data_IF_079813665446
#
_entry.id   IF_079813665446
#
_cell.length_a   1.000
_cell.length_b   1.000
_cell.length_c   1.000
_cell.angle_alpha   90.00
_cell.angle_beta   90.00
_cell.angle_gamma   90.00
#
_symmetry.space_group_name_H-M   'P 1'
#
loop_
_entity.id
_entity.type
_entity.pdbx_description
1 polymer ?
#
# COMPACT_ATOMS: atom_id res chain seq x y z
N UNK A 1 -3.87 18.32 25.83
CA UNK A 1 -5.04 17.59 25.50
C UNK A 1 -4.69 15.88 24.70
N UNK A 2 -5.95 15.74 24.48
CA UNK A 2 -5.62 14.26 24.37
C UNK A 2 -4.86 13.66 23.15
N UNK A 3 -4.50 14.19 22.43
CA UNK A 3 -3.70 14.19 21.09
C UNK A 3 -2.18 13.80 21.61
N UNK A 4 -2.09 15.33 22.49
CA UNK A 4 -0.66 15.16 23.20
C UNK A 4 -0.51 13.62 23.88
N UNK A 5 -1.09 13.34 24.77
CA UNK A 5 -1.68 12.16 25.54
C UNK A 5 -1.06 10.61 24.44
N UNK A 6 -1.83 10.18 23.43
CA UNK A 6 -1.83 9.83 22.47
C UNK A 6 -0.41 9.50 21.25
N UNK A 7 -0.08 10.68 21.51
CA UNK A 7 1.51 11.27 21.13
C UNK A 7 2.96 10.42 21.61
N UNK A 8 2.53 10.57 23.07
CA UNK A 8 3.49 10.20 24.65
C UNK A 8 3.32 9.40 24.72
N UNK A 9 1.86 8.17 24.09
CA UNK A 9 2.18 7.19 24.76
C UNK A 9 2.71 6.12 23.63
N UNK A 10 2.43 6.11 22.57
CA UNK A 10 3.54 6.01 21.33
C UNK A 10 5.43 6.59 21.35
N UNK A 11 5.39 7.51 21.90
CA UNK A 11 6.86 7.82 21.79
C UNK A 11 7.41 6.85 22.96
N UNK A 12 7.04 6.63 24.34
CA UNK A 12 7.35 5.87 25.29
C UNK A 12 7.45 4.32 24.72
N UNK A 13 6.21 3.76 23.66
CA UNK A 13 6.16 2.52 23.86
C UNK A 13 7.42 2.56 22.21
N UNK A 14 8.50 3.29 22.05
CA UNK A 14 9.87 3.24 21.11
C UNK A 14 9.23 3.67 19.81
N UNK A 15 8.26 4.11 19.48
CA UNK A 15 7.94 5.13 17.91
C UNK A 15 8.58 6.74 17.88
N UNK A 16 9.34 6.59 16.52
CA UNK A 16 9.88 7.70 15.99
C UNK A 16 9.10 8.33 15.71
N UNK A 17 8.37 9.69 16.16
CA UNK A 17 7.55 10.65 15.19
C UNK A 17 8.77 11.64 15.31
N UNK A 18 8.98 12.14 14.46
CA UNK A 18 9.54 13.43 13.43
C UNK A 18 9.06 14.88 13.96
N UNK A 19 8.00 14.96 13.22
CA UNK A 19 7.30 15.92 14.05
C UNK A 19 5.84 15.96 14.86
N UNK A 20 5.68 15.82 15.84
CA UNK A 20 4.05 16.07 16.60
C UNK A 20 3.80 16.94 16.56
N UNK A 21 3.85 17.97 15.97
CA UNK A 21 3.08 19.38 15.74
C UNK A 21 2.10 18.90 14.52
N UNK A 22 2.52 18.36 13.62
CA UNK A 22 1.93 18.02 12.41
C UNK A 22 1.13 16.45 12.10
N UNK A 23 1.66 15.29 13.24
CA UNK A 23 1.22 14.96 13.28
C UNK A 23 0.00 14.05 13.73
N UNK A 24 -1.10 13.84 13.50
CA UNK A 24 -2.33 12.79 14.06
C UNK A 24 -2.82 11.66 13.62
N UNK A 25 -2.44 10.72 15.66
CA UNK A 25 -3.04 9.48 15.56
C UNK A 25 -3.93 9.86 16.46
N UNK A 26 -5.34 8.87 15.98
CA UNK A 26 -6.22 8.86 16.74
C UNK A 26 -6.50 7.93 18.07
N UNK A 27 -6.88 8.10 19.04
CA UNK A 27 -6.62 6.91 20.01
C UNK A 27 -7.32 5.58 19.58
N UNK A 28 -6.86 4.39 20.20
CA UNK A 28 -6.69 3.31 19.31
C UNK A 28 -6.25 2.64 18.19
N UNK A 29 -5.36 3.96 17.69
CA UNK A 29 -4.23 3.29 16.29
C UNK A 29 -3.09 2.69 17.34
N UNK A 30 -2.80 1.30 16.80
CA UNK A 30 -1.61 0.51 17.22
C UNK A 30 -0.30 0.74 16.29
N UNK A 31 1.16 1.27 16.93
CA UNK A 31 1.73 1.40 16.32
C UNK A 31 3.55 0.50 17.51
N UNK A 32 3.75 -0.60 16.15
CA UNK A 32 5.08 -1.43 16.78
C UNK A 32 6.37 -0.51 16.98
N UNK A 33 7.35 -0.75 17.87
CA UNK A 33 8.35 -0.13 18.50
C UNK A 33 9.36 0.01 17.02
N UNK A 34 10.34 0.94 16.99
CA UNK A 34 10.89 1.20 15.84
C UNK A 34 10.63 2.10 14.50
N UNK A 35 9.07 1.76 14.30
CA UNK A 35 8.27 2.48 13.44
C UNK A 35 8.36 3.84 13.68
N UNK A 36 8.95 4.57 12.58
CA UNK A 36 9.25 5.79 11.92
C UNK A 36 7.85 6.60 11.24
N UNK A 37 7.60 7.55 11.81
CA UNK A 37 6.39 8.68 11.65
C UNK A 37 6.79 9.93 11.05
N UNK A 38 6.52 10.05 9.62
CA UNK A 38 7.11 11.41 8.95
C UNK A 38 6.12 12.68 9.30
N UNK A 39 6.54 13.83 9.03
CA UNK A 39 5.74 14.68 9.13
C UNK A 39 4.05 15.14 8.55
N UNK A 40 3.24 15.73 8.66
CA UNK A 40 1.83 15.65 7.90
C UNK A 40 1.43 14.46 8.01
N UNK A 41 1.76 13.65 8.68
CA UNK A 41 0.88 12.32 8.66
C UNK A 41 -0.35 11.96 9.46
N UNK A 42 -1.17 11.02 9.19
CA UNK A 42 -2.77 10.86 9.77
C UNK A 42 -2.88 9.53 9.88
N UNK A 43 -3.37 9.25 10.95
CA UNK A 43 -3.50 7.74 11.22
C UNK A 43 -4.63 7.82 12.12
N UNK A 44 -5.63 6.93 11.76
CA UNK A 44 -6.90 6.48 12.32
C UNK A 44 -6.69 5.88 13.00
N UNK A 45 -8.22 5.71 13.91
CA UNK A 45 -8.42 4.56 14.70
C UNK A 45 -8.68 3.35 14.47
N UNK A 46 -8.44 2.40 14.84
CA UNK A 46 -8.38 0.86 14.31
C UNK A 46 -7.24 0.68 13.35
N UNK A 47 -6.49 1.40 13.35
CA UNK A 47 -5.20 1.15 12.37
C UNK A 47 -4.11 0.44 13.12
N UNK A 48 -3.50 -0.66 12.22
CA UNK A 48 -2.46 -1.37 13.11
C UNK A 48 -1.33 -1.19 12.19
N UNK A 49 0.06 -0.87 12.67
CA UNK A 49 1.19 -0.67 12.19
C UNK A 49 2.08 -1.61 12.81
N UNK A 50 2.69 -2.27 11.99
CA UNK A 50 3.67 -3.00 12.61
C UNK A 50 4.74 -2.61 13.01
N UNK A 51 6.20 -3.30 13.56
CA UNK A 51 7.42 -2.86 13.83
C UNK A 51 8.03 -2.41 12.58
N UNK A 52 9.03 -1.27 12.96
CA UNK A 52 10.20 -1.60 12.29
C UNK A 52 9.85 -0.62 10.73
N UNK A 53 8.42 -0.12 10.75
CA UNK A 53 7.62 0.61 9.61
C UNK A 53 8.18 2.06 9.58
N UNK A 54 8.07 2.27 7.91
CA UNK A 54 8.27 3.81 7.38
C UNK A 54 6.80 4.44 7.16
N UNK A 55 6.46 5.43 8.33
CA UNK A 55 5.01 6.07 7.13
C UNK A 55 5.01 7.43 7.00
N UNK A 56 4.52 7.71 6.07
CA UNK A 56 4.86 9.26 5.41
C UNK A 56 5.42 9.82 5.14
N UNK A 57 6.31 11.09 4.74
CA UNK A 57 5.14 12.22 5.21
C UNK A 57 3.98 12.01 4.47
N UNK A 58 3.32 12.82 4.66
CA UNK A 58 1.32 13.17 3.66
C UNK A 58 0.88 11.76 3.65
N UNK A 59 0.72 11.27 4.83
CA UNK A 59 0.05 9.73 4.40
C UNK A 59 -1.14 10.02 5.05
N UNK A 60 -2.22 8.95 4.74
CA UNK A 60 -3.33 8.91 5.38
C UNK A 60 -3.94 7.36 5.51
N UNK A 61 -3.68 6.69 6.55
CA UNK A 61 -3.60 5.49 6.91
C UNK A 61 -5.26 5.77 7.77
N UNK A 62 -6.77 5.23 6.99
CA UNK A 62 -7.80 5.47 7.09
C UNK A 62 -8.27 3.88 7.81
N UNK A 63 -9.19 3.81 8.49
CA UNK A 63 -10.22 2.06 9.34
C UNK A 63 -9.86 1.17 8.26
N UNK A 64 -9.09 -0.12 8.99
CA UNK A 64 -8.77 -1.31 8.37
C UNK A 64 -7.47 -1.25 8.03
N UNK A 65 -6.46 -0.51 8.15
CA UNK A 65 -5.47 -0.44 7.49
C UNK A 65 -4.79 -1.26 8.76
N UNK A 66 -3.67 -2.07 8.04
CA UNK A 66 -2.60 -2.90 8.31
C UNK A 66 -1.17 -2.71 7.68
N UNK A 67 -0.38 -2.07 8.47
CA UNK A 67 1.00 -2.81 7.83
C UNK A 67 1.66 -3.64 8.68
N UNK A 68 1.91 -4.46 8.08
CA UNK A 68 3.01 -5.47 8.61
C UNK A 68 4.59 -4.81 8.64
N UNK A 69 5.41 -5.85 9.27
CA UNK A 69 6.70 -4.74 10.05
C UNK A 69 7.70 -4.91 8.56
N UNK A 70 8.28 -3.84 9.01
CA UNK A 70 9.05 -3.40 7.94
C UNK A 70 8.44 -2.57 6.25
N UNK A 71 6.80 -2.86 6.39
CA UNK A 71 6.35 -2.13 5.59
C UNK A 71 6.48 -0.38 5.02
N UNK A 72 6.35 -0.25 4.23
CA UNK A 72 6.57 1.37 3.74
C UNK A 72 5.53 2.05 3.16
N UNK A 73 5.17 3.12 3.70
CA UNK A 73 3.82 4.01 2.83
C UNK A 73 4.38 5.26 3.26
N UNK A 74 4.67 6.09 1.78
CA UNK A 74 5.35 7.11 1.82
C UNK A 74 4.45 8.04 1.21
N UNK A 75 5.08 9.36 0.81
CA UNK A 75 4.14 10.76 0.65
C UNK A 75 2.92 10.86 -0.50
N UNK A 76 2.02 11.03 0.23
CA UNK A 76 0.77 11.08 -0.76
C UNK A 76 0.22 10.01 -0.98
N UNK A 77 0.28 8.99 0.03
CA UNK A 77 -0.49 7.51 -0.19
C UNK A 77 -1.65 7.36 0.56
N UNK A 78 -2.98 7.01 0.26
CA UNK A 78 -3.76 6.79 1.17
C UNK A 78 -3.75 5.57 1.47
N UNK A 79 -4.23 4.47 2.40
CA UNK A 79 -4.56 3.56 2.43
C UNK A 79 -6.20 3.20 3.56
N UNK A 80 -6.92 2.23 2.54
CA UNK A 80 -8.17 2.32 3.45
C UNK A 80 -8.48 0.89 3.57
N UNK A 81 -9.41 0.32 4.47
CA UNK A 81 -9.37 -1.22 4.46
C UNK A 81 -8.43 -2.38 3.65
N UNK A 82 -7.27 -2.15 4.12
CA UNK A 82 -5.81 -2.33 3.18
C UNK A 82 -4.91 -3.29 3.94
N UNK A 83 -4.34 -4.18 3.62
CA UNK A 83 -3.12 -5.22 4.28
C UNK A 83 -1.54 -4.39 3.74
N UNK A 84 -0.76 -4.23 3.53
CA UNK A 84 0.41 -3.87 3.41
C UNK A 84 1.33 -4.88 3.79
N UNK A 85 1.70 -6.05 3.32
CA UNK A 85 2.73 -6.98 3.88
C UNK A 85 3.97 -6.90 4.77
N UNK A 86 4.11 -7.68 4.74
CA UNK A 86 5.94 -7.28 5.70
C UNK A 86 7.30 -7.21 4.47
N UNK A 87 7.36 -5.39 4.74
CA UNK A 87 8.82 -5.44 3.79
C UNK A 87 8.44 -4.84 2.75
N UNK A 88 7.13 -4.59 1.82
CA UNK A 88 6.55 -4.15 1.36
C UNK A 88 6.81 -2.93 1.18
N UNK A 89 6.32 -2.11 -0.11
CA UNK A 89 6.93 -0.81 -0.21
C UNK A 89 5.18 -0.32 -1.38
N UNK A 90 4.70 1.49 -0.97
CA UNK A 90 3.97 1.98 -1.39
C UNK A 90 4.27 3.29 -1.01
N UNK A 91 5.55 3.84 -1.55
CA UNK A 91 6.07 5.19 -1.32
C UNK A 91 5.68 6.28 -2.13
N UNK A 92 4.72 6.82 -2.89
CA UNK A 92 4.72 7.35 -3.20
C UNK A 92 3.33 8.00 -4.41
N UNK A 93 2.59 8.91 -3.90
CA UNK A 93 1.16 9.26 -4.55
C UNK A 93 0.08 8.06 -5.39
N UNK A 94 -0.12 6.93 -4.24
CA UNK A 94 -0.59 6.02 -4.15
C UNK A 94 -2.12 6.20 -3.66
N UNK A 95 -3.20 5.24 -4.43
CA UNK A 95 -4.51 4.72 -3.59
C UNK A 95 -4.59 3.64 -3.30
N UNK A 96 -4.79 2.78 -1.89
CA UNK A 96 -5.22 1.90 -1.96
C UNK A 96 -6.38 1.28 -1.28
N UNK A 97 -7.12 0.88 -1.73
CA UNK A 97 -8.61 1.12 -1.37
C UNK A 97 -8.89 -0.72 -1.46
N UNK A 98 -9.15 -1.21 -0.35
CA UNK A 98 -9.79 -2.53 -0.44
C UNK A 98 -8.68 -3.43 -1.07
N UNK A 99 -7.35 -3.63 -0.71
CA UNK A 99 -6.02 -4.08 -1.65
C UNK A 99 -5.87 -5.06 -0.65
N UNK A 100 -5.09 -6.29 -0.83
CA UNK A 100 -4.12 -7.00 0.32
C UNK A 100 -2.71 -7.16 -0.27
N UNK A 101 -1.69 -6.17 0.21
CA UNK A 101 -0.49 -6.81 -0.39
C UNK A 101 0.16 -7.27 -0.18
N UNK A 102 1.20 -8.69 -0.91
CA UNK A 102 1.48 -9.63 0.08
C UNK A 102 2.88 -8.96 0.42
N UNK A 103 3.99 -10.03 0.70
CA UNK A 103 5.23 -9.81 1.56
C UNK A 103 6.21 -9.22 0.60
N UNK A 104 7.03 -8.24 0.32
CA UNK A 104 8.07 -7.75 -0.14
C UNK A 104 7.89 -7.13 -1.64
N UNK A 105 6.40 -6.81 -1.98
CA UNK A 105 5.74 -6.30 -3.28
C UNK A 105 6.59 -4.70 -3.15
N UNK A 106 6.82 -4.42 -4.37
CA UNK A 106 6.26 -2.96 -4.58
C UNK A 106 6.09 -2.72 -5.39
N UNK A 107 4.85 -1.66 -5.04
CA UNK A 107 4.22 -0.48 -5.53
C UNK A 107 4.30 0.99 -6.14
N UNK A 108 4.20 0.92 -7.24
CA UNK A 108 4.75 1.58 -7.70
C UNK A 108 4.05 3.23 -8.10
N UNK A 109 5.26 4.52 -7.82
CA UNK A 109 4.76 5.62 -7.86
C UNK A 109 3.05 5.64 -8.44
N UNK A 110 1.97 6.48 -8.17
CA UNK A 110 1.16 6.88 -8.65
C UNK A 110 0.10 5.88 -9.39
N UNK A 111 0.09 4.47 -8.80
CA UNK A 111 -1.00 3.47 -8.79
C UNK A 111 -1.80 3.58 -7.77
N UNK A 112 -3.27 3.33 -8.54
CA UNK A 112 -4.43 3.22 -8.50
C UNK A 112 -5.23 1.83 -8.36
N UNK A 113 -5.54 1.45 -6.76
CA UNK A 113 -6.55 0.20 -7.06
C UNK A 113 -7.78 0.86 -6.58
N UNK A 114 -8.55 0.89 -8.17
CA UNK A 114 -9.78 1.15 -8.60
C UNK A 114 -10.66 0.11 -8.14
N UNK A 115 -11.13 0.30 -6.75
CA UNK A 115 -11.84 -0.43 -5.84
C UNK A 115 -12.94 -0.08 -6.00
N UNK A 116 -13.68 0.65 -5.93
CA UNK A 116 -15.25 0.87 -6.00
C UNK A 116 -15.98 0.99 -7.64
N UNK A 117 -17.26 0.59 -8.36
CA UNK A 117 -17.63 0.26 -9.53
C UNK A 117 -18.94 1.27 -9.43
N UNK A 118 -19.68 2.05 -8.72
CA UNK A 118 -20.33 2.81 -8.72
C UNK A 118 -21.45 2.25 -8.18
N UNK A 119 -21.60 1.16 -7.48
CA UNK A 119 -22.47 0.60 -6.29
C UNK A 119 -21.50 -0.32 -4.77
N UNK A 120 -20.53 -1.02 -5.33
CA UNK A 120 -19.68 -1.22 -4.53
C UNK A 120 -18.36 -1.31 -4.50
N UNK A 121 -17.62 -1.63 -3.59
CA UNK A 121 -16.63 -1.94 -3.21
C UNK A 121 -15.86 -3.29 -3.82
N UNK A 122 -14.94 -3.89 -4.57
CA UNK A 122 -14.26 -5.43 -4.75
C UNK A 122 -12.92 -5.11 -4.23
N UNK A 123 -12.33 -6.19 -3.67
CA UNK A 123 -10.82 -6.07 -3.39
C UNK A 123 -9.85 -6.36 -4.46
N UNK A 124 -8.72 -6.04 -4.52
CA UNK A 124 -7.99 -6.22 -4.94
C UNK A 124 -6.79 -7.03 -3.75
N UNK A 125 -5.89 -8.39 -4.45
CA UNK A 125 -4.97 -9.16 -3.86
C UNK A 125 -3.42 -9.07 -4.77
N UNK A 126 -2.50 -8.66 -4.72
CA UNK A 126 -1.25 -8.23 -4.83
C UNK A 126 -0.50 -9.84 -4.48
N UNK A 127 0.13 -10.39 -4.93
CA UNK A 127 1.19 -11.16 -4.36
C UNK A 127 2.63 -11.22 -3.80
N UNK A 128 2.82 -11.82 -3.32
CA UNK A 128 4.76 -11.69 -2.60
C UNK A 128 5.10 -11.75 -3.53
N UNK A 129 6.32 -10.73 -3.61
CA UNK A 129 7.63 -9.78 -4.88
C UNK A 129 6.57 -9.40 -6.15
N UNK A 130 5.35 -9.25 -6.13
CA UNK A 130 5.08 -8.58 -6.61
C UNK A 130 5.75 -7.05 -7.04
N UNK A 131 5.67 -7.02 -8.40
CA UNK A 131 6.12 -5.55 -9.08
C UNK A 131 4.77 -4.91 -10.12
N UNK A 132 4.38 -3.58 -8.75
CA UNK A 132 3.96 -3.15 -9.72
C UNK A 132 4.64 -1.78 -10.58
N UNK A 133 4.03 -1.19 -11.75
CA UNK A 133 5.06 -0.39 -12.61
C UNK A 133 4.05 1.19 -11.93
N UNK A 134 5.09 2.31 -11.92
CA UNK A 134 4.51 3.12 -11.70
C UNK A 134 3.30 3.92 -12.63
N UNK A 135 2.53 4.51 -12.17
CA UNK A 135 1.07 4.76 -12.71
C UNK A 135 0.06 3.67 -13.10
N UNK A 136 0.32 2.64 -12.97
CA UNK A 136 -0.30 1.38 -13.17
C UNK A 136 -2.24 1.60 -12.33
N UNK A 137 -3.12 1.34 -13.26
CA UNK A 137 -4.18 1.28 -12.92
C UNK A 137 -4.79 -0.08 -12.61
N UNK A 138 -5.26 -0.43 -11.24
CA UNK A 138 -5.69 -2.02 -11.19
C UNK A 138 -7.26 -1.99 -11.04
N UNK A 139 -8.11 -2.22 -11.93
CA UNK A 139 -9.64 -2.33 -11.89
C UNK A 139 -9.98 -3.34 -10.78
N UNK A 140 -10.63 -3.31 -10.04
CA UNK A 140 -11.09 -4.54 -8.81
C UNK A 140 -12.36 -5.09 -9.11
N UNK A 141 -12.48 -6.51 -8.89
CA UNK A 141 -12.03 -7.48 -8.44
C UNK A 141 -10.93 -7.78 -9.05
N UNK A 142 -9.65 -8.03 -8.70
CA UNK A 142 -8.17 -8.69 -9.41
C UNK A 142 -7.35 -9.08 -8.67
N UNK A 143 -6.68 -10.25 -9.32
CA UNK A 143 -5.48 -10.95 -8.26
C UNK A 143 -4.18 -10.44 -9.16
N UNK A 144 -3.35 -9.95 -8.70
CA UNK A 144 -1.56 -9.69 -9.40
C UNK A 144 -1.08 -10.96 -8.72
N UNK A 145 0.05 -12.12 -9.49
CA UNK A 145 0.23 -12.95 -8.94
C UNK A 145 1.73 -13.17 -8.37
N UNK A 146 2.41 -13.65 -7.70
CA UNK A 146 3.21 -14.18 -7.08
C UNK A 146 4.21 -13.57 -8.43
N UNK A 147 5.46 -12.16 -7.29
CA UNK A 147 6.63 -12.32 -8.41
C UNK A 147 6.24 -11.68 -9.81
N UNK A 148 4.82 -11.31 -9.98
CA UNK A 148 3.96 -10.89 -11.05
C UNK A 148 4.64 -9.60 -11.19
N UNK A 149 4.98 -8.71 -12.33
CA UNK A 149 4.98 -7.11 -13.05
C UNK A 149 4.25 -6.69 -13.81
N UNK A 150 3.56 -5.63 -13.41
CA UNK A 150 3.34 -4.23 -14.66
C UNK A 150 3.95 -3.69 -15.20
N UNK A 151 4.01 -3.16 -16.17
CA UNK A 151 4.58 -2.32 -16.94
C UNK A 151 3.92 -0.73 -16.47
N UNK A 152 4.93 0.31 -16.43
CA UNK A 152 4.42 1.93 -16.12
C UNK A 152 3.29 2.01 -17.02
N UNK A 153 2.11 2.46 -16.09
CA UNK A 153 0.94 2.84 -16.90
C UNK A 153 0.07 1.86 -17.52
N UNK A 154 0.50 0.47 -17.35
CA UNK A 154 -0.89 -0.26 -17.64
C UNK A 154 -2.24 -0.51 -17.08
N UNK A 155 -3.08 -0.53 -17.39
CA UNK A 155 -4.48 -0.54 -16.87
C UNK A 155 -4.68 -2.26 -16.95
N UNK A 156 -4.53 -2.58 -15.52
CA UNK A 156 -5.09 -3.92 -15.75
C UNK A 156 -6.37 -4.11 -15.12
N UNK A 157 -7.61 -4.10 -16.47
CA UNK A 157 -8.77 -4.67 -16.51
C UNK A 157 -9.58 -5.52 -15.06
N UNK A 158 -11.10 -5.41 -15.25
CA UNK A 158 -11.79 -6.15 -14.02
C UNK A 158 -11.26 -7.36 -14.37
N UNK A 159 -11.06 -8.31 -13.52
CA UNK A 159 -11.15 -9.36 -12.99
C UNK A 159 -10.25 -10.31 -14.16
N UNK A 160 -8.82 -9.42 -14.65
CA UNK A 160 -8.06 -9.87 -15.50
C UNK A 160 -6.60 -11.39 -14.74
N UNK A 161 -6.57 -11.09 -13.88
CA UNK A 161 -5.73 -12.28 -13.31
C UNK A 161 -4.63 -12.85 -13.90
N UNK A 162 -3.42 -11.47 -13.34
CA UNK A 162 -2.20 -11.65 -13.88
C UNK A 162 -1.79 -12.88 -13.01
N UNK A 163 -1.03 -14.25 -13.96
CA UNK A 163 -0.73 -15.02 -12.93
C UNK A 163 0.68 -14.92 -12.65
N UNK A 164 1.28 -16.14 -11.76
CA UNK A 164 2.59 -15.46 -11.10
C UNK A 164 3.77 -15.69 -12.23
N UNK A 165 4.65 -14.76 -12.00
CA UNK A 165 5.82 -14.03 -12.69
C UNK A 165 5.36 -13.85 -14.01
N UNK A 166 3.91 -13.72 -14.24
CA UNK A 166 4.07 -12.96 -15.94
C UNK A 166 4.25 -11.42 -15.45
N UNK A 167 4.56 -11.16 -16.86
CA UNK A 167 4.62 -9.39 -17.16
C UNK A 167 3.18 -9.00 -17.53
N UNK A 168 2.83 -7.93 -17.48
CA UNK A 168 1.57 -7.45 -18.24
C UNK A 168 1.93 -5.65 -18.51
N UNK A 169 1.53 -5.59 -19.79
CA UNK A 169 1.83 -4.66 -20.10
C UNK A 169 1.01 -3.74 -21.06
N UNK A 170 0.63 -2.36 -20.90
CA UNK A 170 -0.29 -1.31 -22.18
C UNK A 170 -1.76 -1.35 -21.13
N UNK A 171 -2.66 -0.38 -22.19
CA UNK A 171 -3.96 -0.22 -22.17
C UNK A 171 -4.65 -0.38 -23.43
N UNK A 172 -5.85 -1.38 -23.28
CA UNK A 172 -5.62 -2.39 -21.78
C UNK A 172 -4.61 -3.22 -21.82
N UNK A 173 -4.07 -3.81 -20.61
CA UNK A 173 -2.60 -4.68 -20.13
C UNK A 173 -3.05 -5.75 -20.80
N UNK A 174 -1.95 -6.48 -21.46
CA UNK A 174 -1.80 -7.68 -21.67
C UNK A 174 -0.67 -8.13 -21.72
N UNK A 175 -0.93 -9.50 -21.38
CA UNK A 175 0.67 -10.48 -21.13
C UNK A 175 1.78 -10.21 -21.86
N UNK A 176 2.79 -9.56 -22.18
CA UNK A 176 3.53 -9.52 -22.39
C UNK A 176 4.52 -11.74 -22.90
N UNK A 177 4.22 -12.12 -23.82
CA UNK A 177 4.96 -12.97 -23.85
C UNK A 177 6.32 -13.32 -24.68
N UNK A 178 7.27 -13.26 -24.03
CA UNK A 178 8.62 -13.96 -24.50
C UNK A 178 8.45 -14.03 -25.88
N UNK A 179 9.03 -13.14 -26.62
CA UNK A 179 9.32 -14.25 -28.22
C UNK A 179 10.15 -15.53 -27.80
N UNK A 180 9.09 -16.28 -28.45
CA UNK A 180 9.93 -18.14 -28.34
C UNK A 180 11.32 -17.63 -28.55
N UNK A 181 12.29 -17.65 -28.86
CA UNK A 181 13.38 -17.72 -29.62
C UNK A 181 13.33 -18.80 -30.44
N UNK A 182 12.84 -18.73 -32.12
CA UNK A 182 12.37 -19.50 -32.57
C UNK A 182 13.73 -20.15 -33.32
N UNK A 183 14.40 -21.06 -32.82
CA UNK A 183 15.58 -21.82 -33.52
C UNK A 183 14.69 -22.58 -34.89
#
# INVERSE_FOLDING_TARGET
GVQLRVLEEHLNNGVQIEDPATTYIDHGAQIGAGTAIFPCTVIRAGVRVGAGCEVGPFTHLRVGTVLEDGAQVGNFTECKKSIIGEGSKAKHLSYLGDTIVGKGANIGAGTIFANYDGVVKHQTVVGDGAFIGSGTTIVAPNEIGAGATTGAGAVVTRSARVGDGEVWVGVPARQLKNASSQE
#
